data_IF_461397505386
#
_entry.id   IF_461397505386
#
_cell.length_a   1.000
_cell.length_b   1.000
_cell.length_c   1.000
_cell.angle_alpha   90.00
_cell.angle_beta   90.00
_cell.angle_gamma   90.00
#
_symmetry.space_group_name_H-M   'P 1'
#
loop_
_entity.id
_entity.type
_entity.pdbx_description
1 polymer ?
#
# COMPACT_ATOMS: atom_id res chain seq x y z
N UNK A 1 -68.93 -1.95 -17.51
CA UNK A 1 -67.96 -0.94 -17.11
C UNK A 1 -66.55 -1.62 -17.50
N UNK A 2 -66.41 -2.52 -18.78
CA UNK A 2 -65.06 -3.45 -18.34
C UNK A 2 -64.06 -3.19 -19.42
N UNK A 3 -64.89 -2.92 -20.87
CA UNK A 3 -64.11 -2.66 -22.11
C UNK A 3 -63.12 -1.26 -22.53
N UNK A 4 -63.09 -0.45 -22.29
CA UNK A 4 -62.33 0.72 -22.20
C UNK A 4 -60.82 0.49 -21.70
N UNK A 5 -60.87 -0.77 -20.44
CA UNK A 5 -59.63 -0.52 -20.13
C UNK A 5 -58.73 -1.62 -20.47
N UNK A 6 -59.50 -2.84 -21.21
CA UNK A 6 -58.25 -3.46 -21.94
C UNK A 6 -57.91 -2.57 -24.07
N UNK A 7 -58.37 -2.45 -23.93
CA UNK A 7 -57.96 -1.58 -25.73
C UNK A 7 -56.82 -0.93 -24.84
N UNK A 8 -56.72 -0.18 -24.12
CA UNK A 8 -55.31 0.65 -23.46
C UNK A 8 -54.36 -0.34 -23.50
N UNK A 9 -54.17 -1.59 -22.47
CA UNK A 9 -53.74 -2.55 -22.70
C UNK A 9 -53.29 -2.71 -24.13
N UNK A 10 -53.64 -3.17 -24.98
CA UNK A 10 -53.77 -3.69 -25.99
C UNK A 10 -52.45 -2.71 -26.87
N UNK A 11 -53.08 -1.67 -26.60
CA UNK A 11 -52.39 -0.76 -27.63
C UNK A 11 -51.00 0.30 -27.39
N UNK A 12 -50.63 -0.12 -25.80
CA UNK A 12 -49.24 0.14 -24.64
C UNK A 12 -48.31 -1.07 -24.92
N UNK A 13 -49.01 -2.43 -25.24
CA UNK A 13 -48.39 -3.62 -25.89
C UNK A 13 -47.51 -3.26 -27.71
N UNK A 14 -48.47 -3.04 -28.33
CA UNK A 14 -48.39 -2.64 -29.46
C UNK A 14 -47.09 -1.50 -29.52
N UNK A 15 -47.04 -0.67 -28.99
CA UNK A 15 -45.98 0.59 -29.30
C UNK A 15 -44.78 0.41 -28.58
N UNK A 16 -45.02 -0.05 -27.27
CA UNK A 16 -43.80 -1.05 -27.01
C UNK A 16 -43.14 -2.05 -28.37
N UNK A 17 -43.66 -2.58 -28.74
CA UNK A 17 -43.31 -3.85 -29.92
C UNK A 17 -42.74 -3.44 -30.75
N UNK A 18 -42.88 -1.77 -31.05
CA UNK A 18 -42.52 -1.22 -32.39
C UNK A 18 -41.47 0.07 -31.76
N UNK A 19 -41.57 0.17 -30.73
CA UNK A 19 -40.08 1.03 -30.03
C UNK A 19 -38.98 -0.12 -29.77
N UNK A 20 -39.27 -1.45 -29.37
CA UNK A 20 -38.44 -2.32 -29.78
C UNK A 20 -37.55 -2.80 -30.90
N UNK A 21 -38.91 -2.64 -31.89
CA UNK A 21 -38.26 -3.24 -33.52
C UNK A 21 -37.72 -1.89 -34.05
N UNK A 22 -38.37 -0.90 -33.52
CA UNK A 22 -36.80 0.31 -34.11
C UNK A 22 -35.80 0.37 -33.24
N UNK A 23 -35.61 0.11 -32.35
CA UNK A 23 -34.16 -0.22 -31.26
C UNK A 23 -33.44 -1.34 -32.20
N UNK A 24 -34.50 -2.54 -32.50
CA UNK A 24 -33.50 -3.48 -33.44
C UNK A 24 -32.51 -3.13 -34.56
N UNK A 25 -33.64 -2.26 -35.23
CA UNK A 25 -33.17 -2.07 -36.41
C UNK A 25 -32.20 -0.63 -36.44
N UNK A 26 -31.90 -0.24 -35.56
CA UNK A 26 -30.99 1.02 -34.98
C UNK A 26 -29.70 0.50 -34.89
N UNK A 27 -29.96 -0.57 -33.79
CA UNK A 27 -28.64 -1.36 -33.25
C UNK A 27 -27.93 -2.21 -34.73
N UNK A 28 -29.03 -2.60 -35.78
CA UNK A 28 -28.66 -3.78 -36.86
C UNK A 28 -27.67 -2.81 -37.69
N UNK A 29 -27.98 -1.51 -37.94
CA UNK A 29 -27.86 -0.98 -38.67
C UNK A 29 -26.29 -0.40 -38.43
N UNK A 30 -26.12 0.30 -36.51
CA UNK A 30 -24.64 0.63 -36.72
C UNK A 30 -23.49 -0.52 -36.00
N UNK A 31 -24.28 -1.78 -36.33
CA UNK A 31 -23.24 -3.15 -35.75
C UNK A 31 -22.72 -3.62 -37.70
N UNK A 32 -23.57 -3.14 -38.33
CA UNK A 32 -23.29 -2.84 -40.11
C UNK A 32 -22.41 -1.95 -40.12
N UNK A 33 -22.27 -0.51 -39.95
CA UNK A 33 -21.54 0.32 -40.11
C UNK A 33 -20.37 0.01 -39.32
N UNK A 34 -20.04 -0.44 -38.13
CA UNK A 34 -19.09 -0.77 -37.58
C UNK A 34 -17.93 -2.09 -38.18
N UNK A 35 -18.77 -3.16 -38.90
CA UNK A 35 -18.01 -4.18 -39.42
C UNK A 35 -16.98 -3.37 -40.65
N UNK A 36 -16.96 -2.13 -41.25
CA UNK A 36 -15.71 -2.07 -41.90
C UNK A 36 -14.62 -0.93 -41.72
N UNK A 37 -14.50 -1.03 -40.31
CA UNK A 37 -13.07 -0.04 -39.80
C UNK A 37 -12.73 -0.62 -38.68
N UNK A 38 -12.28 -2.35 -38.95
CA UNK A 38 -11.60 -2.81 -38.25
C UNK A 38 -10.11 -3.64 -39.52
N UNK A 39 -9.98 -2.95 -39.67
CA UNK A 39 -8.76 -3.39 -40.50
C UNK A 39 -6.71 -2.92 -40.74
N UNK A 40 -6.54 -2.53 -39.00
CA UNK A 40 -5.15 -1.98 -38.66
C UNK A 40 -5.44 -2.00 -37.32
N UNK A 41 -5.41 -3.72 -36.76
CA UNK A 41 -4.62 -4.17 -36.14
C UNK A 41 -3.27 -4.04 -35.87
N UNK A 42 -2.59 -2.95 -35.13
CA UNK A 42 -0.92 -3.59 -35.23
C UNK A 42 -0.86 -4.66 -34.25
N UNK A 43 -0.08 -5.56 -34.62
CA UNK A 43 0.31 -6.54 -33.59
C UNK A 43 1.19 -6.26 -32.67
N UNK A 44 1.34 -5.85 -31.60
CA UNK A 44 2.01 -5.53 -30.37
C UNK A 44 2.33 -6.90 -29.92
N UNK A 45 4.03 -6.73 -29.95
CA UNK A 45 4.61 -8.40 -29.61
C UNK A 45 4.74 -8.21 -27.79
N UNK A 46 4.28 -9.63 -27.70
CA UNK A 46 4.41 -10.33 -26.12
C UNK A 46 6.30 -10.41 -26.10
N UNK A 47 6.95 -9.74 -25.19
CA UNK A 47 8.18 -10.11 -25.07
C UNK A 47 8.42 -11.22 -24.31
N UNK A 48 8.83 -11.97 -24.51
CA UNK A 48 9.33 -13.00 -24.09
C UNK A 48 11.01 -13.47 -24.39
N UNK A 49 11.51 -13.86 -23.51
CA UNK A 49 13.34 -13.74 -23.44
C UNK A 49 13.28 -14.63 -23.95
N UNK A 50 13.31 -15.52 -24.88
CA UNK A 50 13.99 -16.85 -24.92
C UNK A 50 15.38 -17.11 -24.86
N UNK A 51 16.34 -17.65 -24.64
CA UNK A 51 18.00 -18.09 -24.84
C UNK A 51 18.34 -18.37 -25.72
N UNK A 52 18.87 -18.02 -26.57
CA UNK A 52 19.63 -17.88 -27.76
C UNK A 52 20.68 -18.42 -27.46
N UNK A 53 20.85 -19.85 -28.31
CA UNK A 53 22.27 -20.35 -27.94
C UNK A 53 23.20 -21.20 -28.88
N UNK A 54 24.46 -20.31 -29.47
CA UNK A 54 25.40 -20.75 -30.03
C UNK A 54 25.71 -20.00 -31.53
N UNK A 55 27.01 -19.20 -31.68
CA UNK A 55 27.65 -19.66 -32.60
C UNK A 55 29.64 -19.84 -32.48
N UNK A 56 29.99 -20.32 -33.26
CA UNK A 56 31.68 -20.39 -33.25
C UNK A 56 32.27 -20.02 -34.57
N UNK A 57 33.60 -20.14 -34.75
CA UNK A 57 34.69 -19.48 -34.00
C UNK A 57 35.31 -18.48 -34.94
N UNK A 58 36.03 -17.44 -34.18
CA UNK A 58 37.50 -16.88 -34.31
C UNK A 58 38.35 -16.32 -33.53
N UNK A 59 39.78 -16.95 -33.55
CA UNK A 59 41.13 -16.16 -32.49
C UNK A 59 41.99 -15.51 -33.71
N UNK A 60 42.32 -14.33 -33.15
CA UNK A 60 43.63 -14.11 -32.58
C UNK A 60 43.71 -12.68 -32.29
N UNK A 61 44.69 -13.01 -31.31
CA UNK A 61 46.02 -11.83 -31.47
C UNK A 61 45.77 -10.51 -29.98
N UNK A 62 46.25 -10.72 -29.25
CA UNK A 62 45.66 -9.81 -28.37
C UNK A 62 46.58 -8.26 -28.25
N UNK A 63 45.90 -7.36 -27.56
CA UNK A 63 46.56 -5.94 -26.87
C UNK A 63 45.85 -6.15 -25.64
N UNK A 64 46.31 -6.17 -24.36
CA UNK A 64 46.17 -5.81 -22.88
C UNK A 64 45.69 -4.41 -22.75
N UNK A 65 44.61 -4.16 -23.04
CA UNK A 65 43.87 -2.97 -22.11
C UNK A 65 43.28 -3.21 -21.36
N UNK A 66 43.50 -2.28 -20.18
CA UNK A 66 43.46 -3.08 -18.86
C UNK A 66 41.95 -3.00 -18.49
N UNK A 67 41.23 -4.17 -17.78
CA UNK A 67 40.22 -4.68 -17.80
C UNK A 67 39.55 -3.79 -16.49
N UNK A 68 38.48 -2.28 -17.27
CA UNK A 68 37.99 -1.52 -16.42
C UNK A 68 37.17 -1.93 -15.59
N UNK A 69 36.78 -2.06 -14.15
CA UNK A 69 35.96 -2.20 -12.45
C UNK A 69 34.64 -1.84 -13.23
N UNK A 70 34.34 -1.96 -14.38
CA UNK A 70 32.89 -1.30 -14.38
C UNK A 70 31.82 -2.66 -14.54
N UNK A 71 31.88 -3.56 -13.55
CA UNK A 71 31.65 -5.11 -13.76
C UNK A 71 31.12 -5.88 -12.98
N UNK A 72 30.30 -5.31 -12.08
CA UNK A 72 29.69 -6.13 -11.05
C UNK A 72 28.66 -5.68 -10.13
N UNK A 73 29.04 -4.72 -9.51
CA UNK A 73 27.91 -3.66 -8.52
C UNK A 73 27.26 -3.15 -8.90
N UNK A 74 27.64 -2.29 -10.45
CA UNK A 74 26.34 -1.50 -10.97
C UNK A 74 25.68 -2.95 -11.71
N UNK A 75 25.74 -3.86 -12.05
CA UNK A 75 24.95 -4.57 -12.87
C UNK A 75 24.19 -5.64 -11.39
N UNK A 76 24.78 -5.80 -10.50
CA UNK A 76 24.26 -6.24 -9.15
C UNK A 76 22.62 -5.34 -8.92
N UNK A 77 23.62 -3.76 -8.90
CA UNK A 77 22.14 -2.90 -8.42
C UNK A 77 20.85 -2.42 -9.48
N UNK A 78 21.39 -2.70 -11.03
CA UNK A 78 20.37 -2.60 -12.19
C UNK A 78 19.36 -4.06 -12.13
N UNK A 79 20.16 -5.13 -11.91
CA UNK A 79 18.79 -6.25 -11.38
C UNK A 79 18.31 -5.92 -10.27
N UNK A 80 18.47 -5.16 -8.96
CA UNK A 80 17.92 -5.71 -7.96
C UNK A 80 16.44 -4.99 -8.08
N UNK A 81 15.49 -5.25 -7.28
CA UNK A 81 14.62 -4.31 -7.05
C UNK A 81 14.46 -2.29 -6.37
N UNK A 82 15.78 -2.68 -5.89
CA UNK A 82 16.17 -0.75 -5.65
C UNK A 82 16.39 -0.05 -7.41
N UNK A 83 17.40 -0.81 -8.12
CA UNK A 83 17.62 0.05 -9.19
C UNK A 83 16.24 -0.22 -10.05
N UNK A 84 15.22 -1.12 -10.09
CA UNK A 84 14.39 -0.93 -11.28
C UNK A 84 12.84 -0.23 -10.35
N UNK A 85 13.16 0.32 -8.82
CA UNK A 85 11.60 0.92 -8.11
C UNK A 85 11.40 1.91 -9.49
N UNK A 86 12.52 3.25 -9.99
CA UNK A 86 11.81 4.13 -10.67
C UNK A 86 11.14 3.45 -11.68
N UNK A 87 11.27 2.38 -12.43
CA UNK A 87 10.72 1.87 -13.82
C UNK A 87 9.22 1.75 -13.40
N UNK A 88 9.47 0.64 -12.48
CA UNK A 88 7.60 -0.17 -11.92
C UNK A 88 6.85 1.40 -11.28
N UNK A 89 7.56 2.12 -10.56
CA UNK A 89 6.82 3.11 -10.39
C UNK A 89 6.00 3.93 -11.16
N UNK A 90 6.90 4.32 -12.29
CA UNK A 90 6.63 5.00 -13.58
C UNK A 90 5.83 4.16 -14.54
N UNK A 91 5.61 2.73 -14.63
CA UNK A 91 4.34 2.27 -15.33
C UNK A 91 3.44 2.09 -14.45
N UNK A 92 3.35 1.67 -12.97
CA UNK A 92 2.61 1.54 -12.03
C UNK A 92 1.42 3.32 -12.47
N UNK A 93 2.23 4.36 -12.54
CA UNK A 93 1.59 5.72 -12.51
C UNK A 93 0.51 5.76 -14.00
N UNK A 94 1.38 5.52 -14.70
CA UNK A 94 0.42 5.28 -16.34
C UNK A 94 -0.60 4.38 -15.94
N UNK A 95 -0.15 3.36 -15.63
CA UNK A 95 -1.28 2.58 -15.79
C UNK A 95 -2.59 2.66 -14.84
N UNK A 96 -2.19 3.12 -13.29
CA UNK A 96 -3.38 3.67 -12.80
C UNK A 96 -4.27 4.61 -13.24
N UNK A 97 -3.60 5.82 -14.15
CA UNK A 97 -4.17 7.23 -14.64
C UNK A 97 -4.99 6.52 -15.66
N UNK A 98 -4.97 5.37 -16.78
CA UNK A 98 -5.12 4.57 -17.91
C UNK A 98 -6.65 3.87 -17.21
N UNK A 99 -6.59 3.06 -16.03
CA UNK A 99 -7.66 2.97 -15.25
C UNK A 99 -8.62 3.40 -15.03
N UNK A 100 -7.79 4.72 -14.35
CA UNK A 100 -9.22 5.68 -13.72
C UNK A 100 -9.92 6.53 -14.44
N UNK A 101 -9.15 6.94 -15.59
CA UNK A 101 -10.66 6.89 -16.51
C UNK A 101 -11.57 6.06 -17.33
N UNK A 102 -11.03 4.57 -16.99
CA UNK A 102 -12.26 3.43 -17.46
C UNK A 102 -13.67 3.63 -16.57
N UNK A 103 -14.82 3.42 -16.69
CA UNK A 103 -15.68 3.77 -15.84
C UNK A 103 -16.20 2.13 -15.27
N UNK A 104 -16.12 1.90 -13.83
CA UNK A 104 -16.66 1.05 -13.02
C UNK A 104 -15.12 0.19 -12.21
N UNK A 105 -14.19 0.46 -13.31
CA UNK A 105 -12.86 -0.22 -12.11
C UNK A 105 -12.93 0.39 -10.73
N UNK A 106 -12.92 1.89 -10.54
CA UNK A 106 -12.50 2.36 -9.22
C UNK A 106 -14.24 2.28 -8.99
N UNK A 107 -14.48 2.12 -7.74
CA UNK A 107 -15.81 2.58 -7.41
C UNK A 107 -16.29 3.63 -6.90
N UNK A 108 -15.71 4.96 -7.59
CA UNK A 108 -15.39 6.22 -7.47
C UNK A 108 -14.58 6.76 -8.74
N UNK A 109 -14.51 8.10 -9.24
CA UNK A 109 -13.51 8.81 -9.39
C UNK A 109 -12.96 9.67 -8.59
N UNK A 110 -11.79 9.52 -8.42
CA UNK A 110 -11.03 10.49 -7.14
C UNK A 110 -10.82 11.70 -8.15
N UNK A 111 -10.96 12.67 -7.62
CA UNK A 111 -11.37 14.03 -8.08
C UNK A 111 -9.79 14.77 -7.92
N UNK A 112 -8.99 15.21 -8.57
CA UNK A 112 -7.56 16.04 -8.78
C UNK A 112 -7.27 16.66 -7.87
N UNK A 113 -7.77 17.38 -7.23
CA UNK A 113 -8.19 18.81 -6.01
C UNK A 113 -9.48 18.52 -5.28
N UNK A 114 -9.51 18.30 -4.07
CA UNK A 114 -10.30 18.48 -3.25
C UNK A 114 -10.50 19.24 -1.90
N UNK A 115 -11.65 19.84 -1.22
CA UNK A 115 -11.51 19.99 -0.20
C UNK A 115 -10.44 19.97 0.69
N UNK A 116 -9.44 20.16 1.59
CA UNK A 116 -8.43 20.27 2.22
C UNK A 116 -7.90 21.47 3.29
N UNK A 117 -7.39 21.46 4.90
CA UNK A 117 -6.87 21.99 5.24
C UNK A 117 -6.07 21.75 6.11
N UNK A 118 -4.81 22.23 6.43
CA UNK A 118 -3.54 22.43 7.69
C UNK A 118 -4.81 22.55 8.86
N UNK A 119 -4.41 21.98 9.62
CA UNK A 119 -5.60 22.19 11.11
C UNK A 119 -4.13 23.35 12.09
N UNK A 120 -5.00 23.78 12.79
CA UNK A 120 -4.38 25.11 13.35
C UNK A 120 -3.81 24.32 14.14
N UNK A 121 -2.38 24.42 14.33
CA UNK A 121 -1.61 24.05 15.81
C UNK A 121 -0.14 23.85 15.14
N UNK A 122 0.57 23.33 16.02
CA UNK A 122 2.07 23.16 16.14
C UNK A 122 2.20 21.80 14.77
N UNK A 123 1.03 20.83 14.92
CA UNK A 123 1.26 19.62 14.37
C UNK A 123 1.51 19.49 12.63
N UNK A 124 0.48 20.66 12.27
CA UNK A 124 0.69 20.66 11.18
C UNK A 124 -0.43 19.90 10.49
N UNK A 125 -1.44 19.07 11.25
CA UNK A 125 -1.88 18.32 11.18
C UNK A 125 -2.91 18.33 9.37
N UNK A 126 -3.00 17.51 8.03
CA UNK A 126 -3.18 17.84 6.96
C UNK A 126 -4.70 16.93 6.66
N UNK A 127 -5.48 17.88 6.71
CA UNK A 127 -6.90 17.49 6.39
C UNK A 127 -7.43 17.12 4.86
N UNK A 128 -7.74 16.19 4.39
CA UNK A 128 -9.02 16.35 2.96
C UNK A 128 -10.24 15.71 3.18
N UNK A 129 -11.20 16.44 2.29
CA UNK A 129 -12.38 15.37 1.87
C UNK A 129 -12.57 14.22 0.99
N UNK A 130 -13.22 13.77 1.46
CA UNK A 130 -12.97 12.51 0.04
C UNK A 130 -14.49 11.44 0.85
N UNK A 131 -16.19 12.51 0.60
CA UNK A 131 -17.18 11.22 1.08
C UNK A 131 -17.25 9.90 0.62
N UNK A 132 -16.69 10.40 -0.97
CA UNK A 132 -17.09 8.93 -1.71
C UNK A 132 -16.14 7.36 -0.90
N UNK A 133 -15.19 7.67 -0.59
CA UNK A 133 -14.20 6.50 0.86
C UNK A 133 -15.42 6.56 1.36
N UNK A 134 -16.30 6.86 2.05
CA UNK A 134 -16.95 6.26 3.88
C UNK A 134 -17.73 6.03 2.74
N UNK A 135 -18.94 6.40 1.68
CA UNK A 135 -19.84 5.79 1.05
C UNK A 135 -20.14 4.65 0.21
N UNK A 136 -18.91 5.00 0.06
CA UNK A 136 -18.38 3.85 -1.49
C UNK A 136 -17.19 2.51 -1.14
N UNK A 137 -17.03 2.61 0.20
CA UNK A 137 -15.82 1.58 -0.15
C UNK A 137 -16.86 -0.04 0.47
N UNK A 138 -16.32 -0.76 -0.36
CA UNK A 138 -16.50 -2.08 0.59
C UNK A 138 -16.17 -2.15 2.34
N UNK A 139 -17.82 -2.75 2.85
CA UNK A 139 -17.43 -3.38 4.06
C UNK A 139 -16.07 -4.01 4.55
N UNK A 140 -15.56 -3.84 5.67
CA UNK A 140 -14.68 -3.84 5.80
C UNK A 140 -14.60 -5.67 6.79
N UNK A 141 -13.79 -6.02 6.52
CA UNK A 141 -13.73 -7.59 7.40
C UNK A 141 -13.58 -7.34 8.79
N UNK A 142 -14.34 -7.82 9.71
CA UNK A 142 -14.02 -8.74 11.11
C UNK A 142 -12.73 -9.70 11.19
N UNK A 143 -11.79 -8.92 11.86
CA UNK A 143 -10.26 -10.11 11.97
C UNK A 143 -10.50 -9.83 13.09
N UNK A 144 -10.65 -11.50 13.87
CA UNK A 144 -10.79 -11.33 15.50
C UNK A 144 -9.54 -11.16 16.69
N UNK A 145 -8.30 -11.12 16.14
CA UNK A 145 -7.07 -11.74 16.68
C UNK A 145 -5.53 -11.09 15.77
N UNK A 146 -4.72 -10.82 15.97
CA UNK A 146 -3.12 -10.82 15.81
C UNK A 146 -2.77 -11.87 14.89
N UNK A 147 -3.13 -13.15 14.64
CA UNK A 147 -2.77 -14.67 14.09
C UNK A 147 -3.84 -15.40 13.80
N UNK A 148 -4.48 -14.55 12.58
CA UNK A 148 -6.20 -14.72 12.12
C UNK A 148 -5.82 -16.12 10.76
N UNK A 149 -6.89 -16.73 10.80
CA UNK A 149 -6.36 -17.91 9.85
C UNK A 149 -6.85 -17.71 8.72
N UNK A 150 -6.55 -17.94 7.45
CA UNK A 150 -6.99 -17.45 5.96
C UNK A 150 -8.00 -17.96 5.46
N UNK A 151 -8.97 -17.31 5.49
CA UNK A 151 -10.68 -16.95 4.98
C UNK A 151 -10.82 -17.37 3.27
N UNK A 152 -10.04 -18.30 2.68
CA UNK A 152 -10.34 -18.34 1.15
C UNK A 152 -11.86 -18.33 0.67
N UNK A 153 -12.98 -18.72 1.27
CA UNK A 153 -14.46 -18.32 1.31
C UNK A 153 -14.66 -16.70 1.01
N UNK A 154 -14.02 -15.47 1.98
CA UNK A 154 -14.25 -14.49 1.84
C UNK A 154 -13.39 -13.73 0.80
N UNK A 155 -13.62 -12.39 1.11
CA UNK A 155 -12.42 -11.53 0.18
C UNK A 155 -11.20 -11.76 0.15
N UNK A 156 -9.85 -11.86 -0.66
CA UNK A 156 -9.03 -11.73 -1.08
C UNK A 156 -7.92 -11.34 -1.92
N UNK A 157 -7.46 -10.99 -2.23
CA UNK A 157 -6.83 -10.42 -3.44
C UNK A 157 -6.73 -11.37 -4.30
N UNK A 158 -6.73 -13.19 -4.59
CA UNK A 158 -6.86 -13.56 -5.40
C UNK A 158 -8.28 -14.01 -6.27
N UNK A 159 -9.25 -12.57 -5.53
CA UNK A 159 -10.45 -12.59 -5.99
C UNK A 159 -10.45 -11.30 -6.93
N UNK A 160 -9.55 -10.46 -7.07
CA UNK A 160 -9.87 -8.84 -7.91
C UNK A 160 -10.22 -9.35 -9.13
N UNK A 161 -10.29 -8.47 -10.45
CA UNK A 161 -10.67 -8.44 -11.92
C UNK A 161 -9.32 -8.52 -12.08
N UNK A 162 -8.65 -9.19 -13.43
CA UNK A 162 -7.30 -9.20 -14.02
C UNK A 162 -7.19 -7.42 -14.33
N UNK A 163 -7.87 -7.03 -14.81
CA UNK A 163 -8.21 -5.68 -14.78
C UNK A 163 -7.61 -4.61 -13.90
N UNK A 164 -7.88 -5.04 -12.84
CA UNK A 164 -7.11 -4.26 -10.85
C UNK A 164 -5.61 -4.55 -11.06
N UNK A 165 -5.33 -5.71 -11.93
CA UNK A 165 -3.79 -5.92 -11.42
C UNK A 165 -3.41 -5.05 -12.02
N UNK A 166 -2.42 -4.02 -11.76
CA UNK A 166 -1.57 -3.10 -12.76
C UNK A 166 -0.17 -3.91 -13.10
N UNK A 167 0.56 -4.64 -12.26
CA UNK A 167 1.24 -5.37 -13.02
C UNK A 167 2.06 -6.27 -11.49
N UNK A 168 2.45 -7.49 -12.40
CA UNK A 168 3.28 -8.30 -11.09
C UNK A 168 4.55 -8.34 -11.02
N UNK A 169 5.77 -7.96 -10.12
CA UNK A 169 6.44 -7.63 -10.02
C UNK A 169 7.86 -9.08 -9.62
N UNK A 170 8.45 -9.85 -10.87
CA UNK A 170 9.25 -10.88 -10.11
C UNK A 170 10.33 -10.85 -9.05
N UNK A 171 10.55 -11.12 -8.10
CA UNK A 171 11.61 -10.20 -6.90
C UNK A 171 12.64 -11.50 -6.98
N UNK A 172 13.98 -11.06 -6.82
CA UNK A 172 14.66 -12.05 -7.06
C UNK A 172 14.85 -13.52 -6.46
N UNK A 173 14.35 -13.19 -4.85
CA UNK A 173 13.98 -14.49 -4.12
C UNK A 173 12.95 -15.47 -4.59
N UNK A 174 12.70 -15.37 -6.01
CA UNK A 174 11.29 -15.99 -6.60
C UNK A 174 9.88 -15.59 -5.82
N UNK A 175 9.68 -14.72 -5.67
CA UNK A 175 8.21 -14.20 -5.10
C UNK A 175 7.26 -13.07 -5.83
N UNK A 176 6.14 -13.14 -6.54
CA UNK A 176 5.58 -12.85 -7.05
C UNK A 176 4.90 -11.81 -6.26
N UNK A 177 4.94 -10.48 -6.55
CA UNK A 177 4.66 -8.78 -5.58
C UNK A 177 3.70 -8.39 -6.56
N UNK A 178 2.17 -8.49 -6.48
CA UNK A 178 1.21 -8.02 -7.05
C UNK A 178 0.40 -6.49 -6.87
N UNK A 179 0.94 -5.49 -7.85
CA UNK A 179 0.74 -4.07 -7.51
C UNK A 179 -1.14 -3.84 -8.25
N UNK A 180 -1.76 -3.68 -7.06
CA UNK A 180 -3.34 -4.00 -7.26
C UNK A 180 -3.63 -2.30 -7.40
N UNK A 181 -4.90 -2.06 -8.09
CA UNK A 181 -5.29 -0.52 -7.80
C UNK A 181 -6.21 -0.83 -6.18
N UNK A 182 -6.09 0.09 -5.42
CA UNK A 182 -7.05 0.34 -4.46
C UNK A 182 -8.17 0.91 -5.19
N UNK A 183 -9.43 -0.11 -5.40
CA UNK A 183 -10.97 0.54 -5.96
C UNK A 183 -11.51 1.37 -5.26
N UNK A 184 -11.41 2.16 -3.78
CA UNK A 184 -11.35 3.16 -3.32
C UNK A 184 -10.41 3.96 -2.76
N UNK A 185 -9.56 4.53 -3.84
CA UNK A 185 -8.50 5.34 -3.32
C UNK A 185 -8.65 6.23 -2.65
N UNK A 186 -7.90 6.35 -1.88
CA UNK A 186 -7.35 7.52 -0.64
C UNK A 186 -6.64 8.81 -1.39
N UNK A 187 -5.71 8.77 -2.27
CA UNK A 187 -4.91 9.53 -2.90
C UNK A 187 -4.59 9.21 -4.09
N UNK A 188 -3.90 10.12 -5.06
CA UNK A 188 -3.94 9.41 -6.56
C UNK A 188 -2.77 8.61 -6.35
N UNK A 189 -2.67 7.57 -7.30
CA UNK A 189 -1.92 6.54 -7.37
C UNK A 189 -2.12 5.28 -6.31
N UNK A 190 -3.14 5.65 -5.48
CA UNK A 190 -3.22 4.65 -4.06
C UNK A 190 -3.56 2.86 -5.01
N UNK A 191 -2.33 2.53 -4.40
CA UNK A 191 -1.93 0.81 -4.70
C UNK A 191 -2.05 -0.25 -3.74
N UNK A 192 -2.62 -1.37 -3.71
CA UNK A 192 -2.56 -2.43 -2.30
C UNK A 192 -1.17 -3.10 -2.90
N UNK A 193 -0.42 -2.93 -2.43
CA UNK A 193 1.13 -4.12 -2.82
C UNK A 193 0.48 -5.32 -2.32
N UNK A 194 0.91 -6.25 -2.82
CA UNK A 194 0.75 -7.78 -2.28
C UNK A 194 2.05 -8.52 -2.63
N UNK A 195 2.74 -9.00 -1.41
CA UNK A 195 3.56 -9.76 -1.33
C UNK A 195 3.32 -10.66 -1.81
N UNK A 196 3.79 -12.01 -2.01
CA UNK A 196 3.20 -13.61 -1.66
C UNK A 196 2.11 -14.25 -1.97
N UNK A 197 1.20 -13.01 -2.67
CA UNK A 197 -0.17 -13.26 -3.23
C UNK A 197 -0.94 -14.51 -3.48
N UNK A 198 0.16 -15.17 -3.89
CA UNK A 198 -0.46 -16.97 -4.51
C UNK A 198 -0.20 -17.67 -2.84
N UNK A 199 0.49 -17.21 -2.27
CA UNK A 199 1.20 -18.01 -1.08
C UNK A 199 -0.07 -17.84 0.09
N UNK A 200 -1.14 -17.05 -0.24
CA UNK A 200 -2.48 -16.82 0.80
C UNK A 200 -1.84 -16.35 2.16
N UNK A 201 -0.92 -15.98 2.13
CA UNK A 201 -0.50 -14.88 3.72
C UNK A 201 -1.36 -14.40 4.59
N UNK A 202 -2.04 -14.87 5.31
CA UNK A 202 -2.31 -13.69 6.86
C UNK A 202 -2.09 -12.37 6.44
N UNK A 203 -3.05 -11.55 7.20
CA UNK A 203 -2.36 -10.21 7.48
C UNK A 203 -1.55 -9.76 8.36
N UNK A 204 -0.63 -10.41 8.31
CA UNK A 204 1.04 -10.38 9.14
C UNK A 204 1.99 -10.03 8.57
N UNK A 205 2.62 -9.12 8.26
CA UNK A 205 4.30 -9.14 8.25
C UNK A 205 5.18 -10.19 8.04
N UNK A 206 5.75 -10.54 7.08
CA UNK A 206 7.10 -11.06 7.18
C UNK A 206 7.93 -10.10 6.53
N UNK A 207 9.21 -10.89 6.57
CA UNK A 207 10.90 -9.90 6.97
C UNK A 207 10.98 -9.71 5.24
N UNK A 208 10.37 -10.96 4.53
CA UNK A 208 10.50 -11.03 3.17
C UNK A 208 9.35 -9.46 2.83
N UNK A 209 8.57 -9.43 3.03
CA UNK A 209 7.40 -8.38 2.82
C UNK A 209 7.47 -7.37 3.45
N UNK A 210 8.63 -7.23 4.19
CA UNK A 210 9.10 -5.53 4.50
C UNK A 210 10.81 -5.50 3.52
N UNK A 211 11.16 -6.38 3.70
CA UNK A 211 12.36 -5.82 2.90
C UNK A 211 12.17 -5.40 1.74
N UNK A 212 11.60 -6.29 0.50
CA UNK A 212 10.42 -6.04 -0.68
C UNK A 212 10.71 -4.47 -0.52
N UNK A 213 9.21 -3.76 0.37
CA UNK A 213 8.72 -2.16 0.88
C UNK A 213 9.54 -1.36 1.28
N UNK A 214 10.70 -1.73 1.87
CA UNK A 214 11.95 -1.07 2.24
C UNK A 214 13.15 -0.56 0.83
N UNK A 215 13.21 -1.95 0.08
CA UNK A 215 14.14 -1.92 -0.75
C UNK A 215 13.88 -0.77 -2.17
N UNK A 216 12.17 -1.15 -2.39
CA UNK A 216 11.37 -0.70 -3.35
C UNK A 216 11.59 1.06 -3.06
N UNK A 217 11.43 1.52 -1.99
CA UNK A 217 11.49 3.10 -1.20
C UNK A 217 12.48 3.36 -1.42
N UNK A 218 13.89 2.65 -0.79
CA UNK A 218 15.32 3.19 -1.27
C UNK A 218 15.65 3.45 -2.17
N UNK A 219 14.74 2.88 -3.51
CA UNK A 219 15.06 2.97 -4.84
C UNK A 219 14.24 3.94 -5.79
N UNK A 220 13.38 4.74 -5.28
CA UNK A 220 12.69 6.21 -5.28
C UNK A 220 13.48 7.14 -5.11
N UNK A 221 13.42 8.08 -6.41
CA UNK A 221 13.80 9.84 -6.47
C UNK A 221 12.49 10.26 -6.22
N UNK A 222 10.95 9.91 -5.69
CA UNK A 222 9.83 10.50 -5.98
C UNK A 222 9.60 10.52 -4.28
N UNK A 223 10.57 11.46 -3.75
CA UNK A 223 9.88 11.77 -1.99
C UNK A 223 8.48 11.99 -1.65
N UNK A 224 7.33 11.86 -2.87
CA UNK A 224 5.75 11.87 -2.38
C UNK A 224 4.94 11.06 -2.91
N UNK A 225 5.86 9.53 -2.46
CA UNK A 225 5.48 8.25 -2.60
C UNK A 225 5.81 8.15 -0.95
N UNK A 226 4.77 7.52 -0.52
CA UNK A 226 4.56 6.80 0.85
C UNK A 226 4.19 5.28 1.01
N UNK A 227 4.54 4.45 2.05
CA UNK A 227 3.70 3.09 2.03
C UNK A 227 2.76 3.18 3.47
N UNK A 228 2.46 2.49 3.78
CA UNK A 228 1.89 1.77 4.77
C UNK A 228 1.24 0.65 4.92
N UNK A 229 0.99 0.07 6.51
CA UNK A 229 0.37 -1.15 6.77
C UNK A 229 -0.26 -1.18 7.75
N UNK A 230 -1.44 -1.96 7.99
CA UNK A 230 -2.25 -1.48 9.28
C UNK A 230 -2.36 -3.56 9.60
N UNK A 231 -1.95 -3.84 10.83
CA UNK A 231 -2.10 -5.21 11.11
C UNK A 231 -3.89 -5.30 11.33
N UNK A 232 -4.45 -6.48 11.70
CA UNK A 232 -5.24 -7.28 12.44
C UNK A 232 -5.81 -6.09 13.67
N UNK A 233 -6.86 -5.30 14.28
CA UNK A 233 -7.24 -4.50 15.59
C UNK A 233 -6.45 -3.64 14.78
N UNK A 234 -5.56 -3.21 13.98
CA UNK A 234 -5.12 -1.40 13.62
C UNK A 234 -5.97 -1.28 12.48
N UNK A 235 -6.78 -1.11 12.05
CA UNK A 235 -7.96 -1.21 10.73
C UNK A 235 -7.14 -1.71 9.33
N UNK A 236 -6.51 -3.39 9.76
CA UNK A 236 -7.03 -3.87 8.58
C UNK A 236 -7.56 -4.59 7.82
N UNK A 237 -8.44 -4.17 6.49
CA UNK A 237 -9.58 -4.34 5.96
C UNK A 237 -9.99 -5.40 5.37
N UNK A 238 -8.81 -6.21 5.22
CA UNK A 238 -8.94 -7.52 4.23
C UNK A 238 -7.85 -8.68 5.08
N UNK A 239 -8.11 -9.80 5.51
CA UNK A 239 -7.35 -10.60 6.07
C UNK A 239 -6.51 -11.51 5.01
N UNK A 240 -5.44 -10.49 4.02
CA UNK A 240 -4.82 -11.10 3.07
C UNK A 240 -3.09 -10.17 3.32
N UNK A 241 -2.04 -10.66 3.34
CA UNK A 241 -0.98 -9.71 3.21
C UNK A 241 -0.83 -8.59 2.18
N UNK A 242 -1.04 -7.49 2.71
CA UNK A 242 -0.79 -6.40 1.80
C UNK A 242 -0.44 -5.13 2.43
N UNK A 243 0.60 -4.30 1.80
CA UNK A 243 0.79 -3.13 2.21
C UNK A 243 0.07 -2.13 1.00
N UNK A 244 -0.21 -0.98 1.14
CA UNK A 244 -0.60 0.21 0.61
C UNK A 244 0.78 1.47 0.13
N UNK A 245 0.18 1.48 -0.81
CA UNK A 245 1.40 2.47 -1.56
C UNK A 245 0.44 4.19 -1.76
N UNK A 246 1.13 4.92 -1.43
CA UNK A 246 0.14 6.01 -1.91
C UNK A 246 0.98 7.31 -2.50
N UNK A 247 0.25 8.19 -3.41
CA UNK A 247 1.28 9.54 -3.39
C UNK A 247 0.44 10.70 -2.41
N UNK A 248 1.59 11.23 -1.12
CA UNK A 248 1.22 12.36 -0.69
C UNK A 248 1.93 13.23 -0.73
N UNK A 249 2.46 14.72 -1.57
CA UNK A 249 3.28 15.21 -1.59
C UNK A 249 3.48 15.77 -0.40
N UNK A 250 2.72 16.51 0.36
CA UNK A 250 2.01 17.29 0.98
C UNK A 250 3.44 17.23 2.20
N UNK A 251 3.62 17.73 3.03
CA UNK A 251 4.63 17.63 4.24
C UNK A 251 3.89 17.66 5.76
N UNK A 252 3.62 15.90 5.84
CA UNK A 252 2.98 15.79 6.85
C UNK A 252 3.69 16.06 8.40
N UNK A 253 2.85 16.41 9.26
CA UNK A 253 3.32 15.93 10.94
C UNK A 253 4.52 15.07 11.51
N UNK A 254 4.52 13.79 10.51
CA UNK A 254 5.89 12.88 10.63
C UNK A 254 6.73 13.56 10.17
N UNK A 255 7.15 13.93 8.90
CA UNK A 255 8.04 14.65 8.30
C UNK A 255 8.76 15.82 9.21
N UNK A 256 8.54 16.16 10.36
CA UNK A 256 8.59 17.32 11.51
C UNK A 256 8.74 17.13 12.88
N UNK A 257 8.51 15.32 13.03
CA UNK A 257 9.02 15.35 14.11
C UNK A 257 10.04 15.50 14.92
N UNK A 258 10.55 15.44 15.72
CA UNK A 258 11.17 15.14 16.48
C UNK A 258 12.09 13.89 16.85
N UNK A 259 13.17 12.86 17.02
CA UNK A 259 13.52 12.56 17.11
C UNK A 259 14.87 11.62 17.96
N UNK A 260 14.47 10.99 19.31
CA UNK A 260 15.54 10.57 20.21
C UNK A 260 15.80 9.19 20.26
N UNK A 261 17.41 9.12 20.26
CA UNK A 261 18.13 8.00 20.11
C UNK A 261 17.50 6.61 20.81
N UNK A 262 17.13 5.04 20.77
CA UNK A 262 16.31 4.69 21.46
C UNK A 262 17.82 3.05 21.33
N UNK A 263 18.09 2.85 20.03
CA UNK A 263 19.24 1.76 19.94
C UNK A 263 19.89 1.87 18.69
N UNK A 264 21.38 1.34 18.44
CA UNK A 264 22.21 0.96 18.05
C UNK A 264 22.24 1.71 17.14
N UNK A 265 22.44 3.24 17.44
CA UNK A 265 22.50 4.30 15.95
C UNK A 265 21.11 4.57 14.93
N UNK A 266 20.60 3.57 14.72
CA UNK A 266 19.88 3.72 13.84
C UNK A 266 18.23 3.32 14.25
N UNK A 267 17.85 3.08 15.30
CA UNK A 267 16.82 2.89 16.08
C UNK A 267 16.67 4.07 17.02
N UNK A 268 15.01 5.02 16.67
CA UNK A 268 14.90 6.18 17.60
C UNK A 268 13.47 6.09 17.81
N UNK A 269 12.58 7.16 18.66
CA UNK A 269 11.50 7.37 19.41
C UNK A 269 11.43 8.79 18.70
N UNK A 270 9.90 9.06 18.54
CA UNK A 270 9.49 10.77 18.70
C UNK A 270 9.99 10.80 20.26
N UNK A 271 10.61 12.22 20.29
CA UNK A 271 10.80 12.83 21.24
C UNK A 271 9.77 12.61 22.23
N UNK A 272 9.90 13.17 23.60
CA UNK A 272 9.52 12.96 24.63
C UNK A 272 8.70 14.16 24.40
N UNK A 273 9.05 15.42 23.60
CA UNK A 273 8.37 16.67 23.32
C UNK A 273 7.02 16.79 22.42
N UNK A 274 6.94 15.69 21.29
CA UNK A 274 5.85 15.37 20.79
C UNK A 274 4.31 14.90 21.42
N UNK A 275 3.81 15.14 20.85
CA UNK A 275 2.07 14.95 21.41
C UNK A 275 1.66 13.33 21.21
N UNK A 276 2.35 12.78 19.85
CA UNK A 276 2.58 11.31 19.91
C UNK A 276 3.88 10.67 19.90
N UNK A 277 3.05 9.32 19.99
CA UNK A 277 4.55 8.26 20.11
C UNK A 277 4.70 7.12 19.30
N UNK A 278 5.98 6.95 18.96
CA UNK A 278 6.25 5.94 17.80
C UNK A 278 7.81 5.43 17.76
N UNK A 279 8.34 3.99 17.25
CA UNK A 279 9.49 4.37 17.19
C UNK A 279 9.70 4.54 15.29
N UNK A 280 10.73 4.95 15.09
CA UNK A 280 11.24 5.01 13.91
C UNK A 280 12.63 4.38 13.72
N UNK A 281 12.40 3.12 12.11
CA UNK A 281 14.20 2.65 11.95
C UNK A 281 14.04 3.40 10.75
N UNK A 282 15.37 3.82 11.27
CA UNK A 282 16.86 4.64 9.86
C UNK A 282 17.12 3.28 8.71
N UNK A 283 16.85 3.12 7.53
CA UNK A 283 17.58 2.80 6.57
C UNK A 283 18.05 3.98 6.05
N UNK A 284 19.52 3.61 5.75
CA UNK A 284 20.45 5.00 5.08
C UNK A 284 20.70 4.76 3.37
N UNK A 285 21.09 5.77 2.87
CA UNK A 285 21.12 5.91 1.90
C UNK A 285 22.40 4.31 0.98
N UNK A 286 23.27 4.26 1.84
CA UNK A 286 24.52 3.82 1.62
C UNK A 286 24.30 2.68 2.74
N UNK A 287 23.28 2.01 3.51
CA UNK A 287 23.17 1.01 4.07
C UNK A 287 23.39 -0.06 3.04
N UNK A 288 24.01 -1.45 3.51
CA UNK A 288 24.45 -2.56 2.68
C UNK A 288 23.61 -3.70 2.99
N UNK A 289 23.80 -4.59 2.19
CA UNK A 289 22.93 -5.56 2.02
C UNK A 289 22.45 -6.40 3.09
N UNK A 290 23.32 -6.58 4.33
CA UNK A 290 23.76 -6.91 5.53
C UNK A 290 23.08 -6.22 7.03
N UNK A 291 23.30 -4.73 6.50
CA UNK A 291 22.50 -4.04 7.36
C UNK A 291 21.51 -3.76 6.86
N UNK A 292 20.57 -3.73 6.01
CA UNK A 292 19.53 -4.06 5.43
C UNK A 292 18.83 -4.92 6.04
N UNK A 293 19.53 -6.08 5.70
CA UNK A 293 18.94 -6.94 6.01
C UNK A 293 18.68 -7.44 8.02
N UNK A 294 19.32 -6.84 8.88
CA UNK A 294 19.59 -7.23 10.23
C UNK A 294 18.63 -5.97 10.63
N UNK A 295 18.57 -4.52 9.85
CA UNK A 295 17.26 -3.96 10.58
C UNK A 295 15.48 -4.63 9.89
N UNK A 296 15.56 -5.20 9.20
CA UNK A 296 14.81 -6.08 8.44
C UNK A 296 14.04 -7.12 9.77
N UNK A 297 15.10 -7.92 9.82
CA UNK A 297 15.18 -9.09 10.79
C UNK A 297 14.43 -8.65 12.37
N UNK A 298 15.38 -7.17 12.66
CA UNK A 298 14.39 -6.71 14.28
C UNK A 298 13.29 -6.18 13.73
N UNK A 299 13.23 -5.52 12.72
CA UNK A 299 11.46 -5.12 12.71
C UNK A 299 10.52 -6.19 12.44
N UNK A 300 10.83 -6.99 11.78
CA UNK A 300 10.22 -8.08 11.82
C UNK A 300 10.13 -9.11 13.20
N UNK A 301 11.03 -9.04 13.99
CA UNK A 301 10.84 -9.50 15.80
C UNK A 301 9.77 -8.59 16.20
N UNK A 302 10.64 -7.08 16.00
CA UNK A 302 9.80 -7.05 16.92
C UNK A 302 7.80 -6.27 16.30
N UNK A 303 7.48 -6.87 15.38
CA UNK A 303 5.83 -7.27 14.35
C UNK A 303 5.88 -8.14 15.45
N UNK A 304 6.49 -9.50 15.25
CA UNK A 304 6.17 -10.32 15.62
C UNK A 304 5.31 -10.74 17.03
N UNK A 305 6.87 -10.10 17.98
CA UNK A 305 6.47 -10.03 19.03
C UNK A 305 5.08 -9.26 19.96
N UNK A 306 5.10 -8.09 19.23
CA UNK A 306 3.25 -7.41 19.02
C UNK A 306 2.15 -8.44 18.72
N UNK A 307 2.31 -9.44 17.59
CA UNK A 307 1.32 -10.13 17.24
C UNK A 307 1.11 -11.28 18.19
N UNK A 308 1.92 -11.95 19.16
CA UNK A 308 1.95 -13.20 20.09
C UNK A 308 1.69 -12.17 21.54
N UNK A 309 1.82 -10.76 21.68
CA UNK A 309 1.57 -10.02 22.76
C UNK A 309 0.16 -9.52 22.62
N UNK A 310 -0.54 -9.67 21.48
CA UNK A 310 -2.13 -9.16 21.13
C UNK A 310 -1.97 -7.54 20.92
N UNK A 311 -0.62 -6.75 20.61
CA UNK A 311 -0.88 -5.37 20.10
C UNK A 311 -0.93 -5.05 18.79
N UNK A 312 -2.00 -4.31 18.60
CA UNK A 312 -1.75 -3.99 16.68
C UNK A 312 -1.35 -2.57 16.44
N UNK A 313 -0.62 -2.80 15.64
CA UNK A 313 -0.03 -2.03 14.74
C UNK A 313 0.17 -1.36 14.01
N UNK A 314 0.39 -0.46 13.18
CA UNK A 314 0.66 0.22 12.17
C UNK A 314 2.10 1.26 11.92
N UNK A 315 2.18 0.60 10.42
CA UNK A 315 3.72 0.98 10.22
C UNK A 315 3.36 2.06 9.04
N UNK A 316 4.33 3.31 8.80
CA UNK A 316 4.57 4.07 7.85
C UNK A 316 5.72 4.30 7.59
N UNK A 317 6.21 4.23 5.85
CA UNK A 317 7.45 4.04 5.39
C UNK A 317 7.82 5.27 4.15
N UNK A 318 8.55 6.08 4.81
CA UNK A 318 8.45 7.24 3.87
C UNK A 318 10.39 7.35 3.74
N UNK A 319 10.62 8.68 2.47
CA UNK A 319 12.02 8.84 2.48
C UNK A 319 11.85 9.82 3.27
N UNK A 320 13.32 9.74 4.04
CA UNK A 320 13.40 11.26 5.05
C UNK A 320 14.03 12.73 4.31
N UNK A 321 12.72 13.74 4.39
CA UNK A 321 12.68 14.93 3.51
C UNK A 321 13.86 15.68 4.11
N UNK A 322 14.29 16.02 5.29
CA UNK A 322 15.41 16.51 5.96
C UNK A 322 16.81 17.22 5.06
N UNK A 323 16.92 17.82 4.62
CA UNK A 323 18.36 18.40 4.26
C UNK A 323 19.18 17.69 4.47
N UNK A 324 19.91 17.26 3.19
CA UNK A 324 21.29 15.74 3.72
C UNK A 324 20.80 14.70 3.46
N UNK A 325 19.47 14.54 3.96
CA UNK A 325 19.26 13.07 4.04
C UNK A 325 18.71 11.99 3.22
N UNK A 326 18.79 12.32 1.73
CA UNK A 326 17.75 12.44 0.39
C UNK A 326 18.54 10.88 0.36
N UNK A 327 17.69 9.70 0.31
CA UNK A 327 17.36 8.01 0.16
C UNK A 327 17.56 7.67 1.25
N UNK A 328 17.62 8.03 2.62
CA UNK A 328 17.31 7.57 3.43
C UNK A 328 15.80 7.24 3.74
N UNK A 329 15.31 6.22 4.19
CA UNK A 329 13.71 5.69 4.15
C UNK A 329 14.01 5.29 6.15
N UNK A 330 12.50 6.09 6.10
CA UNK A 330 12.15 5.85 7.85
C UNK A 330 10.74 5.07 7.59
N UNK A 331 11.11 3.49 8.86
CA UNK A 331 10.03 3.16 9.30
C UNK A 331 9.44 3.14 10.00
N UNK A 332 7.91 4.19 10.22
CA UNK A 332 7.66 4.53 11.52
C UNK A 332 6.58 3.06 11.80
N UNK A 333 6.78 3.10 13.58
CA UNK A 333 6.09 1.74 13.75
C UNK A 333 5.04 2.31 15.16
N UNK A 334 3.96 2.26 14.73
CA UNK A 334 3.01 2.56 15.81
C UNK A 334 2.14 1.55 16.66
N UNK A 335 2.28 2.03 17.67
CA UNK A 335 1.56 0.28 18.54
C UNK A 335 0.47 1.05 19.19
N UNK A 336 -0.33 0.06 19.66
CA UNK A 336 -1.88 0.13 20.40
C UNK A 336 -2.31 -0.90 21.38
N UNK A 337 -2.59 0.08 22.04
CA UNK A 337 -3.83 -0.88 23.45
C UNK A 337 -4.98 -1.70 23.09
N UNK A 338 -5.32 -0.61 22.03
CA UNK A 338 -6.80 -1.20 22.08
C UNK A 338 -6.90 -1.90 20.81
N UNK A 339 -7.52 -3.30 21.07
CA UNK A 339 -8.04 -3.66 19.31
C UNK A 339 -9.71 -3.01 18.51
N UNK A 340 -9.25 -2.94 17.54
CA UNK A 340 -10.09 -2.05 16.90
C UNK A 340 -10.95 -3.10 16.08
N UNK A 341 -11.83 -3.98 16.95
CA UNK A 341 -12.78 -4.96 16.34
C UNK A 341 -14.17 -4.52 15.33
N UNK A 342 -14.65 -3.10 15.45
CA UNK A 342 -15.64 -2.27 14.81
C UNK A 342 -15.36 -0.76 14.27
N UNK A 343 -15.16 -0.49 12.86
CA UNK A 343 -14.81 0.85 12.83
C UNK A 343 -15.73 1.68 12.44
N UNK A 344 -16.78 1.43 12.66
CA UNK A 344 -17.91 2.22 12.45
C UNK A 344 -18.41 3.19 13.68
N UNK A 345 -17.67 2.65 14.83
CA UNK A 345 -18.23 3.48 16.26
C UNK A 345 -17.67 4.33 17.03
N UNK A 346 -16.48 5.02 16.32
CA UNK A 346 -15.57 6.13 16.47
C UNK A 346 -15.84 7.46 15.53
N UNK A 347 -15.58 8.48 15.84
CA UNK A 347 -15.17 10.44 15.80
C UNK A 347 -15.01 9.88 13.71
N UNK A 348 -13.42 9.40 14.42
CA UNK A 348 -12.97 9.00 12.67
C UNK A 348 -12.07 7.96 13.04
N UNK A 349 -11.61 6.99 12.44
CA UNK A 349 -10.64 5.95 12.31
C UNK A 349 -9.19 6.13 12.76
N UNK A 350 -8.67 6.15 13.10
CA UNK A 350 -6.97 5.98 13.35
C UNK A 350 -6.22 4.74 12.78
N UNK A 351 -5.70 4.77 11.32
CA UNK A 351 -4.54 3.89 10.63
C UNK A 351 -3.45 4.45 10.84
N UNK A 352 -2.75 4.40 9.90
CA UNK A 352 -1.23 4.78 8.98
C UNK A 352 -1.35 5.91 8.48
N UNK A 353 -2.53 6.47 8.08
CA UNK A 353 -2.01 7.70 7.34
C UNK A 353 -2.46 8.71 8.64
N UNK A 354 -3.43 8.58 9.06
CA UNK A 354 -3.56 9.31 10.29
C UNK A 354 -2.94 9.54 11.70
N UNK A 355 -2.32 7.98 11.95
CA UNK A 355 -1.05 8.40 12.64
C UNK A 355 0.41 9.27 11.73
N UNK A 356 0.20 9.00 10.43
CA UNK A 356 1.29 9.95 9.93
C UNK A 356 1.15 11.69 9.84
N UNK A 357 -0.30 11.64 10.59
CA UNK A 357 -0.61 13.40 10.28
C UNK A 357 -1.64 13.54 8.92
N UNK A 358 -1.93 12.40 8.18
CA UNK A 358 -2.84 12.34 6.60
C UNK A 358 -3.96 12.19 7.29
N UNK A 359 -5.29 13.12 7.32
CA UNK A 359 -6.52 12.63 7.50
C UNK A 359 -7.76 12.63 6.65
N UNK A 360 -8.03 11.50 6.26
CA UNK A 360 -8.77 11.59 5.01
C UNK A 360 -10.60 11.59 5.67
N UNK A 361 -11.03 12.63 5.71
CA UNK A 361 -12.47 13.12 6.35
C UNK A 361 -13.53 12.58 5.29
N UNK A 362 -14.33 12.18 5.66
CA UNK A 362 -15.72 11.61 5.20
C UNK A 362 -17.17 12.60 4.50
N UNK A 363 -17.07 13.61 5.35
CA UNK A 363 -17.61 14.92 5.77
C UNK A 363 -17.34 16.22 5.86
N UNK A 364 -18.05 16.96 5.11
CA UNK A 364 -17.79 18.68 5.27
C UNK A 364 -18.09 18.93 6.79
N UNK A 365 -18.53 18.67 7.32
CA UNK A 365 -18.48 19.52 8.67
C UNK A 365 -17.69 19.07 9.65
N UNK A 366 -17.26 17.83 9.94
CA UNK A 366 -16.08 17.49 10.55
C UNK A 366 -14.80 17.98 9.88
N UNK A 367 -14.68 18.34 8.36
CA UNK A 367 -13.33 18.61 8.09
C UNK A 367 -13.21 20.21 8.79
N UNK A 368 -14.46 20.97 8.60
CA UNK A 368 -14.37 22.19 9.20
C UNK A 368 -14.07 22.51 10.33
N UNK A 369 -14.55 20.70 11.61
CA UNK A 369 -14.57 21.03 13.04
C UNK A 369 -13.32 20.43 13.66
N UNK A 370 -12.41 19.50 12.48
CA UNK A 370 -11.48 18.88 13.14
C UNK A 370 -10.37 19.66 13.91
N UNK A 371 -10.21 19.86 15.12
CA UNK A 371 -8.83 20.35 15.54
C UNK A 371 -7.82 19.34 16.17
N UNK A 372 -6.47 20.28 16.20
CA UNK A 372 -5.38 19.35 16.72
C UNK A 372 -5.65 18.38 17.59
N UNK A 373 -5.74 19.47 18.97
CA UNK A 373 -6.53 18.55 20.36
C UNK A 373 -7.35 17.48 20.30
N UNK A 374 -8.77 17.56 19.35
CA UNK A 374 -9.08 16.33 18.80
C UNK A 374 -8.33 15.36 18.37
N UNK A 375 -7.50 15.19 17.48
CA UNK A 375 -6.61 14.59 16.88
C UNK A 375 -5.79 14.16 17.76
N UNK A 376 -5.08 14.78 18.83
CA UNK A 376 -3.96 14.21 19.41
C UNK A 376 -4.49 13.54 20.89
N UNK A 377 -5.98 13.87 21.41
CA UNK A 377 -6.60 13.03 21.96
C UNK A 377 -7.13 11.72 21.35
N UNK A 378 -7.56 11.89 20.32
CA UNK A 378 -7.89 10.47 19.98
C UNK A 378 -7.18 9.36 19.12
N UNK A 379 -5.77 9.86 18.87
CA UNK A 379 -4.21 9.40 18.81
C UNK A 379 -3.74 8.73 20.16
N UNK A 380 -3.88 9.01 21.27
CA UNK A 380 -3.59 8.75 22.29
C UNK A 380 -4.72 7.57 23.10
N UNK A 381 -6.01 7.86 22.69
CA UNK A 381 -6.73 6.89 23.32
C UNK A 381 -6.40 5.75 22.31
N UNK A 382 -6.83 5.67 21.56
CA UNK A 382 -6.29 4.37 20.42
C UNK A 382 -4.61 4.28 20.55
N UNK A 383 -3.64 4.51 21.20
CA UNK A 383 -2.17 4.03 21.54
C UNK A 383 -2.16 3.68 22.90
N UNK A 384 -2.85 4.20 23.15
CA UNK A 384 -2.35 3.95 24.89
C UNK A 384 -1.45 3.74 25.64
N UNK A 385 -0.61 3.11 26.70
CA UNK A 385 0.50 2.99 26.86
C UNK A 385 1.38 1.65 26.06
N UNK A 386 0.37 1.10 25.06
CA UNK A 386 1.67 -0.10 24.29
C UNK A 386 2.77 0.65 23.65
N UNK A 387 3.15 2.05 23.27
CA UNK A 387 4.45 2.75 23.04
C UNK A 387 5.52 2.02 23.87
N UNK A 388 5.27 1.98 25.13
CA UNK A 388 6.16 2.28 26.16
C UNK A 388 6.68 0.31 26.15
N UNK A 389 6.00 -0.67 26.45
CA UNK A 389 6.58 -1.99 26.21
C UNK A 389 7.27 -2.26 24.70
N UNK A 390 6.48 -1.89 23.82
CA UNK A 390 7.35 -1.61 22.20
C UNK A 390 8.45 -0.99 22.33
N UNK A 391 8.89 0.04 23.01
CA UNK A 391 10.17 0.75 23.12
C UNK A 391 11.17 -0.15 24.10
N UNK A 392 10.60 -0.88 25.41
CA UNK A 392 11.78 -1.61 25.65
C UNK A 392 11.86 -2.60 25.12
N UNK A 393 10.97 -3.43 24.29
CA UNK A 393 11.45 -4.50 23.17
C UNK A 393 12.53 -4.37 22.26
N UNK A 394 12.06 -2.90 21.78
CA UNK A 394 12.94 -2.93 20.86
C UNK A 394 14.42 -2.93 21.18
N UNK A 395 14.34 -2.22 21.92
CA UNK A 395 15.95 -2.26 22.39
C UNK A 395 16.72 -3.34 22.86
N UNK A 396 15.85 -4.19 23.38
CA UNK A 396 16.36 -5.80 23.55
C UNK A 396 16.34 -6.51 22.47
N UNK A 397 15.71 -6.44 21.16
CA UNK A 397 15.96 -6.94 20.01
C UNK A 397 17.28 -6.29 19.38
N UNK A 398 17.68 -4.89 19.39
CA UNK A 398 18.80 -4.68 18.92
C UNK A 398 20.15 -4.68 19.52
N UNK A 399 19.82 -4.70 21.17
CA UNK A 399 21.23 -4.94 21.68
C UNK A 399 21.41 -6.51 22.09
N UNK A 400 20.61 -7.72 21.51
CA UNK A 400 20.90 -8.65 21.19
C UNK A 400 20.51 -9.73 23.34
N UNK A 401 19.86 -8.69 23.67
CA UNK A 401 19.22 -9.38 24.88
C UNK A 401 17.97 -9.87 25.17
N UNK A 402 17.93 -10.85 23.66
CA UNK A 402 16.16 -11.54 23.10
C UNK A 402 16.33 -12.59 24.29
N UNK A 403 16.26 -12.79 25.14
CA UNK A 403 15.60 -13.87 26.08
C UNK A 403 14.90 -15.01 25.39
N UNK A 404 15.34 -15.85 24.90
CA UNK A 404 14.97 -16.91 24.48
C UNK A 404 15.23 -18.07 25.57
N UNK A 405 14.49 -17.69 27.03
CA UNK A 405 13.81 -18.46 27.91
C UNK A 405 12.69 -18.88 27.74
N UNK A 406 12.03 -20.63 27.60
CA UNK A 406 10.67 -20.85 27.27
C UNK A 406 10.62 -21.52 25.83
N UNK A 407 11.68 -22.01 25.30
CA UNK A 407 11.52 -22.84 24.17
C UNK A 407 12.85 -24.23 24.30
N UNK A 408 12.53 -24.15 25.22
CA UNK A 408 12.97 -25.91 25.95
C UNK A 408 11.85 -27.18 25.72
N UNK A 409 11.67 -27.96 24.83
CA UNK A 409 10.62 -28.72 24.96
C UNK A 409 10.57 -29.29 25.79
N UNK A 410 9.30 -29.38 26.98
CA UNK A 410 9.29 -30.17 27.91
C UNK A 410 9.02 -31.80 27.06
N UNK A 411 10.33 -32.56 27.19
CA UNK A 411 10.35 -33.76 27.41
C UNK A 411 10.08 -34.65 28.43
N UNK A 412 8.48 -34.84 28.68
CA UNK A 412 8.67 -36.21 29.98
C UNK A 412 8.05 -36.70 29.18
#
# INVERSE_FOLDING_TARGET
MYSRTLRKLTQFNQDAWRLLSSFRRVAATELSQRRHCWRSVVALPVFVVARSVACKVAMTKEEENPKRKRTQSKAKYVTSIQGKAPHYLNSLKVRWEQLHEIPGIFAYHLQKTRPNRVLPGECKFYAELNPDRTLKRRIPQTIENLNPTFKPKQFNFNKVDALEVMMTIDDVDKTDVQMIINRSPLTRFHTVVCPDVKNNLVQRITAHSLKFCINFMRGLDDMDIRMGYNSPGALASVNHLHFHLLHLPQDLYINQVELEELAGGYVYRLSKSMPTEAICVIFEANDDEAEVQEKVNNLHKLADWMCGQNIPHNLFITQDRRPGKRGNVQVFVFARSHYCVNKDLAEFNVGFCELAGYFPVGDSDKLENLTEPMVIKRIREVTGTAPQAVYTRMKQIVNGEDQSIWEQPLTI
#
